data_IF_191108060974
#
_entry.id   IF_191108060974
#
_cell.length_a   1.000
_cell.length_b   1.000
_cell.length_c   1.000
_cell.angle_alpha   90.00
_cell.angle_beta   90.00
_cell.angle_gamma   90.00
#
_symmetry.space_group_name_H-M   'P 1'
#
loop_
_entity.id
_entity.type
_entity.pdbx_description
1 polymer ?
#
# COMPACT_ATOMS: atom_id res chain seq x y z
N UNK A 1 0.44 20.60 14.93
CA UNK A 1 0.09 20.34 13.53
C UNK A 1 -1.14 19.95 12.74
N UNK A 2 -1.58 20.59 11.69
CA UNK A 2 -3.23 20.82 11.01
C UNK A 2 -3.64 19.20 10.70
N UNK A 3 -4.58 19.30 11.71
CA UNK A 3 -5.62 17.91 11.57
C UNK A 3 -6.38 18.15 10.08
N UNK A 4 -5.62 16.92 8.91
CA UNK A 4 -5.69 17.17 7.88
C UNK A 4 -7.15 16.02 7.56
N UNK A 5 -8.46 16.75 8.00
CA UNK A 5 -9.43 16.76 7.12
C UNK A 5 -9.90 15.95 5.87
N UNK A 6 -11.03 15.03 6.31
CA UNK A 6 -12.29 15.15 5.81
C UNK A 6 -12.75 15.50 5.30
N UNK A 7 -12.50 15.88 4.11
CA UNK A 7 -13.14 16.60 3.00
C UNK A 7 -14.21 16.38 2.29
N UNK A 8 -15.20 16.72 1.91
CA UNK A 8 -16.16 16.64 0.97
C UNK A 8 -15.87 15.94 -0.33
N UNK A 9 -14.80 16.70 -0.81
CA UNK A 9 -14.53 16.19 -1.86
C UNK A 9 -13.57 14.14 -1.87
N UNK A 10 -12.83 14.25 -0.87
CA UNK A 10 -12.06 12.85 -0.57
C UNK A 10 -13.20 11.79 0.00
N UNK A 11 -14.45 12.36 0.50
CA UNK A 11 -15.46 11.40 0.27
C UNK A 11 -16.26 10.92 -0.69
N UNK A 12 -16.28 12.09 -1.58
CA UNK A 12 -17.14 11.97 -2.75
C UNK A 12 -16.35 11.21 -3.65
N UNK A 13 -15.17 11.44 -3.56
CA UNK A 13 -14.52 10.56 -4.13
C UNK A 13 -14.23 8.99 -4.44
N UNK A 14 -14.06 8.71 -2.97
CA UNK A 14 -14.54 7.26 -2.50
C UNK A 14 -16.09 6.64 -2.89
N UNK A 15 -16.85 7.42 -2.84
CA UNK A 15 -18.28 7.52 -2.94
C UNK A 15 -18.51 7.02 -4.79
N UNK A 16 -17.86 8.15 -5.40
CA UNK A 16 -17.84 8.18 -7.05
C UNK A 16 -16.96 6.27 -7.46
N UNK A 17 -15.39 6.26 -6.53
CA UNK A 17 -15.05 4.86 -7.34
C UNK A 17 -15.98 3.69 -6.45
N UNK A 18 -16.38 3.35 -5.25
CA UNK A 18 -17.72 2.20 -4.79
C UNK A 18 -18.65 2.35 -5.58
N UNK A 19 -19.38 3.50 -6.12
CA UNK A 19 -20.39 3.12 -7.56
C UNK A 19 -20.31 2.78 -8.84
N UNK A 20 -18.44 2.91 -8.78
CA UNK A 20 -18.28 2.45 -10.46
C UNK A 20 -17.68 0.92 -10.54
N UNK A 21 -18.08 0.44 -9.69
CA UNK A 21 -17.23 -0.58 -9.34
C UNK A 21 -19.03 -1.37 -9.50
N UNK A 22 -19.84 -1.06 -9.06
CA UNK A 22 -21.70 -1.63 -9.37
C UNK A 22 -22.24 -1.24 -10.53
N UNK A 23 -22.57 -1.97 -11.58
CA UNK A 23 -23.13 -1.82 -13.24
C UNK A 23 -24.00 -0.80 -12.78
N UNK A 24 -24.80 -0.58 -12.22
CA UNK A 24 -26.42 -0.01 -12.23
C UNK A 24 -26.73 1.15 -10.58
N UNK A 25 -26.30 1.63 -10.57
CA UNK A 25 -27.19 3.20 -9.76
C UNK A 25 -27.44 4.01 -10.24
N UNK A 26 -28.63 4.50 -10.68
CA UNK A 26 -29.73 5.24 -10.76
C UNK A 26 -29.46 6.09 -9.94
N UNK A 27 -29.75 7.14 -9.72
CA UNK A 27 -29.85 8.45 -9.53
C UNK A 27 -30.96 9.09 -9.98
N UNK A 28 -31.93 8.67 -10.08
CA UNK A 28 -32.97 9.39 -10.81
C UNK A 28 -33.66 10.62 -10.05
N UNK A 29 -33.61 10.59 -8.46
CA UNK A 29 -33.78 11.35 -7.42
C UNK A 29 -32.56 12.55 -6.93
N UNK A 30 -32.59 13.51 -6.36
CA UNK A 30 -31.62 14.05 -6.11
C UNK A 30 -31.36 13.95 -4.58
N UNK A 31 -30.16 13.36 -4.43
CA UNK A 31 -29.57 12.31 -3.44
C UNK A 31 -28.96 13.50 -2.56
N UNK A 32 -29.39 13.57 -1.50
CA UNK A 32 -28.89 14.58 0.11
C UNK A 32 -28.21 13.77 0.71
N UNK A 33 -26.64 14.03 1.05
CA UNK A 33 -26.07 13.14 1.73
C UNK A 33 -26.00 14.08 3.06
N UNK A 34 -26.34 13.64 4.09
CA UNK A 34 -25.91 14.83 5.48
C UNK A 34 -24.68 13.96 6.42
N UNK A 35 -24.06 14.62 6.05
CA UNK A 35 -23.12 13.55 7.35
C UNK A 35 -22.72 14.71 8.68
N UNK A 36 -23.30 13.86 9.62
CA UNK A 36 -23.18 14.27 11.08
C UNK A 36 -22.11 13.88 11.33
N UNK A 37 -21.25 14.79 12.23
CA UNK A 37 -20.38 14.69 12.89
C UNK A 37 -20.83 14.65 14.42
N UNK A 38 -20.89 13.58 15.43
CA UNK A 38 -21.38 13.46 16.53
C UNK A 38 -19.77 13.04 17.39
N UNK A 39 -19.46 14.61 18.70
CA UNK A 39 -18.59 13.68 19.53
C UNK A 39 -18.79 12.55 20.20
N UNK A 40 -17.73 11.73 20.24
CA UNK A 40 -17.06 10.82 20.92
C UNK A 40 -18.07 10.24 22.39
N UNK A 41 -18.65 9.89 23.30
CA UNK A 41 -19.49 10.23 24.34
C UNK A 41 -17.92 9.75 25.36
N UNK A 42 -17.85 10.59 26.16
CA UNK A 42 -16.92 10.14 27.22
C UNK A 42 -16.53 8.75 28.07
N UNK A 43 -16.49 7.49 27.22
CA UNK A 43 -16.50 6.38 28.14
C UNK A 43 -15.20 5.21 27.65
N UNK A 44 -14.84 4.72 29.03
CA UNK A 44 -13.66 3.98 28.98
C UNK A 44 -12.24 4.68 29.26
N UNK A 45 -11.13 4.18 30.30
CA UNK A 45 -10.27 4.02 30.64
C UNK A 45 -9.59 4.01 29.82
N UNK A 46 -9.23 4.14 28.55
CA UNK A 46 -8.18 3.74 27.32
C UNK A 46 -7.72 5.22 27.20
N UNK A 47 -6.29 5.27 27.35
CA UNK A 47 -5.34 6.29 27.16
C UNK A 47 -6.38 6.61 25.54
N UNK A 48 -6.19 8.04 25.96
CA UNK A 48 -6.84 8.96 24.87
C UNK A 48 -5.88 8.47 23.59
N UNK A 49 -5.71 7.70 22.40
CA UNK A 49 -5.07 7.70 21.37
C UNK A 49 -4.88 9.01 20.70
N UNK A 50 -3.83 10.01 21.04
CA UNK A 50 -3.20 11.16 20.78
C UNK A 50 -2.93 10.39 19.23
N UNK A 51 -2.50 11.51 18.52
CA UNK A 51 -1.88 11.73 16.75
C UNK A 51 -1.44 10.00 16.36
N UNK A 52 -2.10 9.52 16.39
CA UNK A 52 -1.55 8.80 15.43
C UNK A 52 -0.34 8.48 14.50
N UNK A 53 0.88 8.44 14.76
CA UNK A 53 2.22 9.14 14.47
C UNK A 53 2.28 7.40 13.80
N UNK A 54 2.08 7.80 12.18
CA UNK A 54 2.23 6.98 11.29
C UNK A 54 3.50 6.07 11.15
N UNK A 55 4.78 6.71 11.42
CA UNK A 55 5.74 6.23 11.64
C UNK A 55 5.41 5.15 13.08
N UNK A 56 5.32 5.74 13.89
CA UNK A 56 5.01 4.59 15.55
C UNK A 56 3.68 3.48 15.04
N UNK A 57 2.90 4.10 14.36
CA UNK A 57 1.60 2.93 13.74
C UNK A 57 2.56 2.07 12.31
N UNK A 58 3.01 2.29 11.66
CA UNK A 58 4.01 1.29 10.94
C UNK A 58 4.58 0.41 11.82
N UNK A 59 5.67 0.76 12.58
CA UNK A 59 6.56 -0.02 13.28
C UNK A 59 5.87 -0.36 14.43
N UNK A 60 4.53 -0.82 14.88
CA UNK A 60 4.04 -1.19 15.62
C UNK A 60 3.01 -2.57 14.60
N UNK A 61 3.06 -2.22 13.40
CA UNK A 61 2.51 -3.67 12.79
C UNK A 61 3.38 -4.67 11.98
N UNK A 62 3.45 -5.45 12.88
CA UNK A 62 4.28 -6.92 12.32
C UNK A 62 3.53 -7.23 10.69
N UNK A 63 2.69 -6.67 10.08
CA UNK A 63 2.37 -6.80 8.84
C UNK A 63 2.98 -5.84 7.89
N UNK A 64 4.09 -5.44 7.96
CA UNK A 64 4.93 -4.39 7.66
C UNK A 64 6.22 -4.27 7.50
N UNK A 65 6.82 -4.53 6.47
CA UNK A 65 8.09 -4.63 6.88
C UNK A 65 8.97 -3.43 5.66
N UNK A 66 9.26 -2.76 6.84
CA UNK A 66 10.04 -1.20 6.14
C UNK A 66 11.05 -1.56 5.32
N UNK A 67 11.27 -1.08 4.37
CA UNK A 67 12.28 -0.21 3.39
C UNK A 67 12.92 0.84 4.16
N UNK A 68 14.18 0.67 4.54
CA UNK A 68 15.22 1.42 4.70
C UNK A 68 16.16 1.59 3.60
N UNK A 69 16.29 3.37 2.96
CA UNK A 69 16.90 3.03 1.85
C UNK A 69 17.55 4.72 1.83
N UNK A 70 18.31 4.99 1.09
CA UNK A 70 19.12 6.52 1.60
C UNK A 70 19.04 6.65 -0.45
N UNK A 71 18.55 5.88 -0.89
CA UNK A 71 18.40 5.86 -2.35
C UNK A 71 16.60 6.03 -3.10
N UNK A 72 16.38 6.84 -4.01
CA UNK A 72 15.21 6.38 -4.63
C UNK A 72 14.62 5.61 -5.50
N UNK A 73 15.72 3.99 -4.52
CA UNK A 73 15.18 2.63 -5.28
C UNK A 73 14.25 1.98 -4.23
N UNK A 74 13.46 2.87 -3.57
CA UNK A 74 12.32 2.31 -2.52
C UNK A 74 11.62 1.09 -3.28
N UNK A 75 10.84 1.63 -4.55
CA UNK A 75 10.04 0.91 -4.81
C UNK A 75 10.21 -1.08 -5.30
N UNK A 76 11.61 -0.48 -6.02
CA UNK A 76 12.15 -1.79 -6.45
C UNK A 76 12.69 -2.07 -5.51
N UNK A 77 13.40 -2.05 -4.31
CA UNK A 77 13.84 -2.55 -2.94
C UNK A 77 12.77 -3.60 -2.54
N UNK A 78 11.48 -2.66 -2.34
CA UNK A 78 10.31 -3.56 -1.74
C UNK A 78 9.65 -4.69 -2.64
N UNK A 79 9.99 -4.49 -3.96
CA UNK A 79 9.31 -5.36 -4.81
C UNK A 79 10.15 -6.60 -4.61
N UNK A 80 11.89 -6.67 -4.23
CA UNK A 80 12.99 -7.78 -4.29
C UNK A 80 12.68 -8.17 -3.05
N UNK A 81 12.18 -7.82 -2.22
CA UNK A 81 11.86 -8.07 -0.86
C UNK A 81 10.91 -9.00 -0.44
N UNK A 82 9.72 -8.42 -1.23
CA UNK A 82 8.27 -9.34 -1.44
C UNK A 82 8.57 -10.41 -2.46
N UNK A 83 9.09 -10.19 -3.36
CA UNK A 83 9.51 -11.42 -3.84
C UNK A 83 10.02 -12.62 -3.32
N UNK A 84 11.04 -12.12 -2.77
CA UNK A 84 11.84 -13.32 -1.93
C UNK A 84 11.20 -13.59 -0.56
N UNK A 85 9.92 -13.14 -0.02
CA UNK A 85 9.39 -13.49 0.83
C UNK A 85 8.20 -14.61 0.34
N UNK A 86 7.45 -14.37 -0.71
CA UNK A 86 7.02 -14.98 -1.75
C UNK A 86 7.37 -16.18 -2.29
N UNK A 87 8.56 -16.70 -2.91
CA UNK A 87 9.12 -17.63 -3.13
C UNK A 87 10.00 -18.32 -2.52
N UNK A 88 10.18 -17.88 -1.03
CA UNK A 88 10.77 -18.80 0.19
C UNK A 88 12.57 -18.36 0.05
N UNK A 89 12.56 -17.35 -0.54
CA UNK A 89 14.64 -17.58 -1.10
C UNK A 89 14.85 -17.81 0.25
N UNK A 90 16.40 -18.82 0.13
CA UNK A 90 17.02 -18.64 0.86
C UNK A 90 17.87 -17.71 1.46
N UNK A 91 18.12 -16.45 0.77
CA UNK A 91 18.61 -15.67 1.05
C UNK A 91 18.16 -14.22 1.66
N UNK A 92 16.46 -14.25 1.84
CA UNK A 92 15.48 -13.63 2.54
C UNK A 92 16.27 -12.84 3.49
N UNK A 93 16.53 -13.68 4.53
CA UNK A 93 16.93 -13.18 5.43
C UNK A 93 18.11 -11.99 5.28
N UNK A 94 18.91 -11.65 4.34
CA UNK A 94 19.92 -11.20 3.73
C UNK A 94 19.62 -9.97 2.91
N UNK A 95 18.56 -10.22 2.27
CA UNK A 95 17.50 -9.32 1.59
C UNK A 95 16.97 -8.28 2.06
N UNK A 96 16.42 -8.52 3.17
CA UNK A 96 15.51 -7.64 4.19
C UNK A 96 16.53 -6.88 4.58
N UNK A 97 17.55 -7.52 5.27
CA UNK A 97 18.94 -6.56 5.93
C UNK A 97 18.51 -5.68 5.07
N UNK A 98 18.92 -4.19 5.26
CA UNK A 98 19.33 -3.00 4.52
C UNK A 98 20.45 -2.81 5.14
N UNK A 99 20.97 -2.60 5.89
CA UNK A 99 22.86 -3.35 6.05
C UNK A 99 23.54 -3.69 4.61
N UNK A 100 23.06 -4.63 4.30
CA UNK A 100 23.28 -5.75 3.16
C UNK A 100 22.98 -5.09 1.58
N UNK A 101 24.72 -4.79 1.12
CA UNK A 101 24.45 -4.67 -0.98
C UNK A 101 23.51 -5.42 -1.26
N UNK A 102 23.01 -6.76 -0.85
CA UNK A 102 22.56 -7.57 -1.73
C UNK A 102 21.01 -7.27 -2.28
N UNK A 103 20.33 -6.03 -1.27
CA UNK A 103 19.21 -5.63 -1.58
C UNK A 103 19.22 -4.91 -2.48
N UNK A 104 20.17 -3.91 -2.57
CA UNK A 104 20.62 -2.73 -3.28
C UNK A 104 21.09 -3.35 -4.90
N UNK A 105 21.58 -4.30 -4.40
CA UNK A 105 22.40 -4.86 -5.85
C UNK A 105 21.15 -6.01 -6.63
N UNK A 106 19.99 -6.26 -6.08
CA UNK A 106 19.15 -6.73 -6.62
C UNK A 106 18.05 -5.97 -7.23
N UNK A 107 17.87 -4.96 -6.58
CA UNK A 107 16.61 -3.75 -6.74
C UNK A 107 17.48 -2.84 -8.18
N UNK A 108 18.92 -2.78 -8.34
CA UNK A 108 19.51 -2.10 -9.48
C UNK A 108 19.42 -3.38 -10.71
N UNK A 109 19.29 -4.73 -10.25
CA UNK A 109 19.11 -5.39 -10.97
C UNK A 109 17.87 -5.56 -11.95
N UNK A 110 16.75 -5.83 -10.71
CA UNK A 110 15.57 -5.25 -11.20
C UNK A 110 15.03 -4.07 -11.94
N UNK A 111 15.46 -2.70 -11.69
CA UNK A 111 15.28 -2.17 -13.07
C UNK A 111 16.32 -2.28 -14.39
N UNK A 112 17.27 -2.63 -14.65
CA UNK A 112 18.04 -3.17 -15.82
C UNK A 112 17.31 -3.86 -16.47
N UNK A 113 16.55 -5.18 -15.95
CA UNK A 113 16.01 -5.80 -16.53
C UNK A 113 14.16 -5.55 -16.74
N UNK A 114 14.02 -5.14 -15.81
CA UNK A 114 12.39 -4.12 -15.94
C UNK A 114 12.95 -2.89 -17.05
N UNK A 115 13.76 -2.70 -17.45
CA UNK A 115 14.09 -1.26 -18.63
C UNK A 115 14.18 -0.23 -17.68
N UNK A 116 13.55 0.14 -16.72
CA UNK A 116 13.13 1.44 -15.88
C UNK A 116 14.27 2.00 -15.63
N UNK A 117 14.26 3.28 -15.39
CA UNK A 117 15.26 4.19 -15.35
C UNK A 117 15.55 4.17 -13.97
N UNK A 118 16.74 4.40 -13.39
CA UNK A 118 17.24 4.44 -12.21
C UNK A 118 17.01 5.74 -11.33
N UNK A 119 15.92 5.65 -10.70
CA UNK A 119 15.50 6.71 -9.88
C UNK A 119 14.12 6.27 -9.10
N UNK A 120 13.35 7.82 -8.68
CA UNK A 120 11.97 7.74 -8.02
C UNK A 120 11.43 6.87 -9.05
N UNK A 121 10.39 6.37 -8.70
CA UNK A 121 9.45 5.43 -9.29
C UNK A 121 8.02 5.92 -8.85
N UNK A 122 7.23 6.21 -10.03
CA UNK A 122 5.66 6.24 -9.64
C UNK A 122 5.15 5.43 -10.37
N UNK A 123 3.44 5.38 -10.60
CA UNK A 123 2.32 3.89 -11.01
C UNK A 123 2.96 3.81 -12.38
N UNK A 124 3.79 4.74 -13.26
CA UNK A 124 3.97 4.04 -14.64
C UNK A 124 5.17 3.23 -14.28
N UNK A 125 6.05 3.10 -13.42
CA UNK A 125 7.19 2.51 -12.92
C UNK A 125 6.65 1.29 -12.89
N UNK A 126 5.41 0.95 -12.08
CA UNK A 126 4.95 -0.24 -11.15
C UNK A 126 4.35 -0.80 -12.68
N UNK A 127 3.55 -0.35 -13.78
CA UNK A 127 3.34 -0.95 -14.90
C UNK A 127 4.61 -1.65 -15.43
N UNK A 128 5.45 -0.85 -15.73
CA UNK A 128 6.40 -1.73 -16.16
C UNK A 128 7.23 -3.33 -15.49
N UNK A 129 7.07 -2.84 -14.28
CA UNK A 129 7.61 -3.98 -13.09
C UNK A 129 6.41 -4.84 -13.52
N UNK A 130 5.21 -4.64 -13.36
CA UNK A 130 4.34 -5.70 -13.76
C UNK A 130 4.51 -6.69 -14.91
N UNK A 131 4.63 -6.18 -15.61
CA UNK A 131 4.80 -6.43 -17.05
C UNK A 131 6.21 -7.36 -16.79
N UNK A 132 7.33 -7.23 -15.93
CA UNK A 132 8.56 -8.07 -15.86
C UNK A 132 8.22 -8.86 -15.35
N UNK A 133 7.44 -8.96 -14.35
CA UNK A 133 7.02 -9.89 -13.33
C UNK A 133 5.34 -10.24 -13.64
N UNK A 134 5.20 -11.03 -14.34
CA UNK A 134 4.44 -11.66 -15.27
C UNK A 134 3.42 -12.85 -14.38
N UNK A 135 4.81 -12.92 -13.52
CA UNK A 135 4.07 -14.31 -12.62
C UNK A 135 3.69 -13.38 -10.95
N UNK A 136 3.43 -12.88 -11.12
CA UNK A 136 2.73 -12.01 -10.02
C UNK A 136 2.32 -10.55 -10.29
N UNK A 137 1.02 -10.25 -9.26
CA UNK A 137 -0.12 -9.64 -9.14
C UNK A 137 0.59 -8.25 -8.34
N UNK A 138 1.14 -7.30 -8.56
CA UNK A 138 1.77 -6.40 -7.77
C UNK A 138 0.32 -4.97 -7.43
N UNK A 139 0.10 -5.01 -6.22
CA UNK A 139 -1.29 -4.56 -5.85
C UNK A 139 -0.14 -3.23 -4.27
N UNK A 140 -0.77 -1.90 -4.89
CA UNK A 140 -0.53 -0.79 -4.05
C UNK A 140 -1.62 -0.47 -3.57
N UNK A 141 -1.09 -0.41 -1.89
CA UNK A 141 -2.24 0.68 -1.14
C UNK A 141 -1.43 1.74 -0.59
N UNK A 142 -2.41 3.20 -0.57
CA UNK A 142 -1.84 3.82 -0.47
C UNK A 142 -2.34 5.05 0.88
N UNK A 143 -1.46 5.86 1.57
CA UNK A 143 -2.34 6.00 2.88
C UNK A 143 -2.82 7.02 2.34
N UNK A 144 -2.46 8.23 1.66
CA UNK A 144 -2.87 9.53 0.89
C UNK A 144 -4.32 8.93 0.45
N UNK A 145 -4.58 7.75 -0.45
CA UNK A 145 -6.01 7.52 -0.10
C UNK A 145 -6.44 6.21 0.61
N UNK A 146 -6.60 6.93 2.00
CA UNK A 146 -7.19 5.99 3.17
C UNK A 146 -7.31 4.25 3.27
N UNK A 147 -5.45 4.21 2.81
CA UNK A 147 -5.29 2.75 2.72
C UNK A 147 -6.32 1.61 1.90
N UNK A 148 -7.03 2.97 0.45
CA UNK A 148 -7.05 2.19 -0.56
C UNK A 148 -6.44 1.52 -1.56
N UNK A 149 -6.62 0.74 -2.89
CA UNK A 149 -5.67 0.12 -3.53
C UNK A 149 -6.15 0.80 -4.69
N UNK A 150 -4.82 1.57 -5.11
CA UNK A 150 -4.56 2.71 -6.26
C UNK A 150 -4.01 1.52 -7.28
N UNK A 151 -3.76 1.22 -7.37
CA UNK A 151 -2.69 0.53 -9.01
C UNK A 151 -3.32 -1.75 -8.25
N UNK A 152 -3.90 -2.49 -8.74
CA UNK A 152 -3.89 -3.54 -9.01
C UNK A 152 -3.49 -4.25 -10.59
N UNK A 153 -2.86 -4.99 -10.37
CA UNK A 153 -1.88 -5.71 -11.54
C UNK A 153 -2.41 -6.96 -12.12
N UNK A 154 -2.47 -7.55 -13.09
CA UNK A 154 -3.34 -8.43 -13.86
C UNK A 154 -2.95 -9.87 -12.64
N UNK A 155 -4.30 -10.16 -12.54
CA UNK A 155 -4.61 -11.65 -11.78
C UNK A 155 -3.40 -12.48 -12.07
N UNK A 156 -2.85 -12.69 -10.47
CA UNK A 156 -1.85 -14.13 -10.36
C UNK A 156 -1.95 -14.15 -9.28
N UNK A 157 -1.51 -15.66 -8.69
CA UNK A 157 -1.81 -16.78 -7.60
C UNK A 157 -0.20 -15.73 -6.73
N UNK A 158 0.14 -15.24 -6.99
CA UNK A 158 1.71 -14.81 -6.52
C UNK A 158 1.04 -13.22 -6.09
N UNK A 159 0.73 -12.95 -5.02
CA UNK A 159 0.00 -11.38 -4.65
C UNK A 159 1.55 -10.71 -4.16
N UNK A 160 1.91 -9.81 -4.66
CA UNK A 160 3.02 -8.29 -4.04
C UNK A 160 1.68 -7.50 -3.24
N UNK A 161 1.62 -7.34 -2.04
CA UNK A 161 1.29 -5.53 -1.46
C UNK A 161 2.07 -4.90 -1.43
N UNK A 162 2.27 -3.78 -1.81
CA UNK A 162 3.12 -2.71 -1.38
C UNK A 162 2.48 -1.45 -1.20
N UNK A 163 2.69 -0.90 0.32
CA UNK A 163 2.17 0.11 0.49
C UNK A 163 3.26 1.87 0.56
N UNK A 164 2.02 2.87 -0.08
CA UNK A 164 2.70 3.91 0.12
C UNK A 164 2.05 4.79 0.61
N UNK A 165 3.24 5.47 1.16
CA UNK A 165 3.26 6.71 1.83
C UNK A 165 3.93 7.63 1.58
N UNK A 166 3.92 9.09 1.96
CA UNK A 166 5.42 10.38 1.70
C UNK A 166 6.20 10.00 0.34
N UNK A 167 5.45 9.23 -1.02
CA UNK A 167 6.66 8.74 -2.07
C UNK A 167 7.32 7.34 -1.74
N UNK A 168 6.99 7.06 -0.71
CA UNK A 168 7.98 5.28 0.12
C UNK A 168 6.94 4.55 0.02
N UNK A 169 7.79 3.49 -0.60
CA UNK A 169 7.03 2.33 -0.56
C UNK A 169 7.81 1.25 0.75
N UNK A 170 6.91 0.36 0.87
CA UNK A 170 7.21 -0.55 1.87
C UNK A 170 5.89 -1.96 1.48
N UNK A 171 6.59 -3.07 2.35
CA UNK A 171 6.08 -4.44 1.81
C UNK A 171 5.27 -4.77 3.13
N UNK A 172 3.68 -4.78 2.48
CA UNK A 172 2.41 -5.46 3.49
C UNK A 172 3.02 -6.63 3.01
N UNK A 173 2.64 -7.82 4.44
CA UNK A 173 3.21 -9.25 4.81
C UNK A 173 2.01 -9.93 4.33
N UNK A 174 0.64 -8.98 5.07
CA UNK A 174 -0.35 -9.98 4.85
C UNK A 174 -1.46 -8.57 4.52
N UNK A 175 -2.34 -8.45 4.16
CA UNK A 175 -3.63 -7.89 3.91
C UNK A 175 -4.24 -7.72 5.35
N UNK A 176 -5.04 -9.09 5.96
CA UNK A 176 -5.69 -8.83 7.52
C UNK A 176 -4.71 -8.09 8.61
N UNK A 177 -3.51 -8.88 8.37
CA UNK A 177 -2.80 -8.03 9.00
C UNK A 177 -2.67 -6.36 9.10
N UNK A 178 -2.91 -5.68 7.58
CA UNK A 178 -2.59 -4.63 7.40
C UNK A 178 -3.92 -3.79 7.97
N UNK A 179 -4.96 -4.66 7.38
CA UNK A 179 -6.26 -4.12 8.05
C UNK A 179 -6.72 -4.13 9.25
N UNK A 180 -5.87 -5.23 10.03
CA UNK A 180 -6.43 -5.56 11.65
C UNK A 180 -8.07 -5.67 11.25
N UNK A 181 -7.94 -6.85 10.43
CA UNK A 181 -9.31 -7.96 9.78
C UNK A 181 -8.97 -9.26 9.75
N UNK A 182 -9.68 -10.32 10.30
CA UNK A 182 -9.90 -11.42 10.11
C UNK A 182 -9.56 -12.08 8.73
N UNK A 183 -10.08 -11.53 7.98
CA UNK A 183 -10.28 -12.16 6.57
C UNK A 183 -10.17 -11.29 5.37
N UNK A 184 -9.12 -11.28 4.57
CA UNK A 184 -9.12 -10.46 3.54
C UNK A 184 -9.54 -10.88 1.91
N UNK A 185 -10.56 -10.51 1.36
CA UNK A 185 -11.04 -11.44 0.02
C UNK A 185 -10.08 -10.52 -1.16
N UNK A 186 -9.22 -11.40 -1.71
CA UNK A 186 -8.61 -11.03 -2.70
C UNK A 186 -9.71 -10.93 -3.79
N UNK A 187 -9.82 -10.06 -4.67
CA UNK A 187 -11.04 -9.91 -5.48
C UNK A 187 -10.88 -10.84 -6.60
N UNK A 188 -12.21 -11.68 -6.99
CA UNK A 188 -11.92 -12.78 -7.67
C UNK A 188 -12.88 -12.12 -8.98
#
# INVERSE_FOLDING_TARGET
>A
MLRQRLTTERVLAEFERVIQSNRHFILNDSVDVNVVHVEMPHGGKGTKRSEINLEKHLMKKCSIIRIRNNDQLCLARALVVAKAKIDNDPQYTSIVDHCRAIQTRLARELHHKAAVLLGSCGLDEVKRFQTYLSDYQINIVSKEHQNSLIYVGCDQEKRIYLYLYDNHYDVITTMPGFLARSMYCHTL
#
